data_IF_265612265949
#
_entry.id   IF_265612265949
#
_cell.length_a   1.000
_cell.length_b   1.000
_cell.length_c   1.000
_cell.angle_alpha   90.00
_cell.angle_beta   90.00
_cell.angle_gamma   90.00
#
_symmetry.space_group_name_H-M   'P 1'
#
loop_
_entity.id
_entity.type
_entity.pdbx_description
1 polymer ?
#
# COMPACT_ATOMS: atom_id res chain seq x y z
N UNK A 1 8.51 11.08 -8.80
CA UNK A 1 7.04 11.27 -9.11
C UNK A 1 6.08 9.91 -9.22
N UNK A 2 6.17 9.30 -9.45
CA UNK A 2 5.31 7.91 -9.06
C UNK A 2 4.90 8.01 -7.72
N UNK A 3 5.84 7.61 -6.47
CA UNK A 3 5.56 7.97 -5.28
C UNK A 3 4.67 9.01 -4.93
N UNK A 4 4.88 10.19 -4.92
CA UNK A 4 4.23 11.87 -4.81
C UNK A 4 2.58 11.18 -5.23
N UNK A 5 2.59 11.16 -6.67
CA UNK A 5 1.29 10.48 -7.18
C UNK A 5 0.52 9.73 -6.66
N UNK A 6 1.10 8.47 -6.22
CA UNK A 6 0.36 7.61 -5.30
C UNK A 6 -0.28 8.02 -3.75
N UNK A 7 0.44 8.64 -3.42
CA UNK A 7 0.54 9.47 -2.15
C UNK A 7 -0.64 10.29 -2.05
N UNK A 8 -0.71 10.64 -2.86
CA UNK A 8 -1.97 12.53 -3.47
C UNK A 8 -3.28 11.39 -3.34
N UNK A 9 -3.42 10.34 -4.40
CA UNK A 9 -4.39 9.37 -4.91
C UNK A 9 -5.02 8.81 -3.65
N UNK A 10 -4.09 7.95 -2.63
CA UNK A 10 -4.42 6.89 -1.80
C UNK A 10 -5.06 7.88 -0.39
N UNK A 11 -4.40 9.29 -0.04
CA UNK A 11 -4.88 10.08 0.78
C UNK A 11 -6.18 10.94 0.01
N UNK A 12 -6.39 11.21 -0.63
CA UNK A 12 -6.95 11.79 -1.53
C UNK A 12 -8.75 10.58 -1.65
N UNK A 13 -8.19 9.30 -1.47
CA UNK A 13 -9.75 8.32 -1.61
C UNK A 13 -9.81 7.63 0.11
N UNK A 14 -8.59 8.22 0.93
CA UNK A 14 -8.93 7.75 2.15
C UNK A 14 -9.82 8.78 2.98
N UNK A 15 -9.66 10.45 2.39
CA UNK A 15 -10.21 11.74 2.62
C UNK A 15 -11.85 11.41 2.42
N UNK A 16 -12.39 11.08 1.23
CA UNK A 16 -13.45 10.95 0.46
C UNK A 16 -14.06 9.95 0.63
N UNK A 17 -13.60 8.73 1.11
CA UNK A 17 -14.39 7.50 1.59
C UNK A 17 -14.40 7.82 3.36
N UNK A 18 -14.10 8.55 4.27
CA UNK A 18 -14.05 8.60 5.37
C UNK A 18 -14.96 7.42 6.52
N UNK A 19 -15.05 6.50 5.89
CA UNK A 19 -16.10 5.44 6.95
C UNK A 19 -15.52 4.41 7.19
N UNK A 20 -14.80 3.44 7.79
CA UNK A 20 -14.95 2.27 7.67
C UNK A 20 -16.14 1.74 8.66
N UNK A 21 -17.16 0.79 8.29
CA UNK A 21 -18.12 0.74 9.36
C UNK A 21 -17.24 -0.64 10.12
N UNK A 22 -17.69 -0.08 11.70
CA UNK A 22 -17.24 -1.62 12.32
C UNK A 22 -17.92 -2.65 12.09
N UNK A 23 -17.31 -4.03 12.26
CA UNK A 23 -17.95 -5.76 11.97
C UNK A 23 -19.33 -5.49 12.40
N UNK A 24 -19.45 -4.96 13.53
CA UNK A 24 -20.99 -5.21 14.55
C UNK A 24 -21.73 -3.78 14.13
N UNK A 25 -21.57 -3.27 13.31
CA UNK A 25 -22.43 -1.50 12.96
C UNK A 25 -23.53 -2.01 12.59
N UNK A 26 -24.89 -1.48 12.55
CA UNK A 26 -26.09 -1.84 12.13
C UNK A 26 -26.55 -1.55 10.87
N UNK A 27 -27.19 -2.12 10.45
CA UNK A 27 -27.79 -2.19 8.60
C UNK A 27 -28.10 -0.87 8.05
N UNK A 28 -28.44 -0.24 9.16
CA UNK A 28 -29.28 1.22 8.58
C UNK A 28 -27.64 1.84 8.86
N UNK A 29 -26.71 1.88 9.59
CA UNK A 29 -25.68 2.53 9.53
C UNK A 29 -25.01 2.41 8.48
N UNK A 30 -24.92 1.04 7.80
CA UNK A 30 -23.82 0.61 6.71
C UNK A 30 -25.15 1.58 5.61
N UNK A 31 -26.11 1.15 5.70
CA UNK A 31 -26.98 1.56 4.12
C UNK A 31 -26.70 2.99 4.22
N UNK A 32 -27.03 4.25 5.51
CA UNK A 32 -26.75 5.28 5.02
C UNK A 32 -25.40 5.77 5.03
N UNK A 33 -24.30 5.52 5.26
CA UNK A 33 -23.23 5.82 4.99
C UNK A 33 -22.86 5.29 2.99
N UNK A 34 -23.54 4.54 2.82
CA UNK A 34 -23.33 4.29 1.56
C UNK A 34 -24.46 5.16 0.79
N UNK A 35 -25.52 5.24 0.74
CA UNK A 35 -26.53 6.30 0.18
C UNK A 35 -26.18 7.92 -0.01
N UNK A 36 -24.96 8.11 1.20
CA UNK A 36 -24.55 9.62 1.06
C UNK A 36 -23.50 9.82 0.26
N UNK A 37 -22.96 8.98 -0.47
CA UNK A 37 -21.54 8.46 -0.77
C UNK A 37 -21.71 8.51 -2.38
N UNK A 38 -23.33 8.58 -3.43
CA UNK A 38 -23.52 7.85 -4.29
C UNK A 38 -22.30 8.02 -5.61
N UNK A 39 -22.21 9.43 -5.67
CA UNK A 39 -21.19 9.96 -6.65
C UNK A 39 -19.47 9.53 -6.44
N UNK A 40 -18.90 9.74 -5.02
CA UNK A 40 -18.02 9.58 -4.42
C UNK A 40 -17.25 8.38 -4.59
N UNK A 41 -18.22 6.88 -4.55
CA UNK A 41 -18.16 6.14 -4.53
C UNK A 41 -17.28 5.83 -6.21
N UNK A 42 -18.10 5.72 -7.40
CA UNK A 42 -17.25 4.98 -8.24
C UNK A 42 -16.19 5.90 -8.56
N UNK A 43 -16.29 7.53 -8.28
CA UNK A 43 -14.68 8.07 -8.62
C UNK A 43 -13.46 7.79 -8.08
N UNK A 44 -13.60 7.41 -6.55
CA UNK A 44 -12.33 6.78 -5.61
C UNK A 44 -12.55 5.59 -5.85
N UNK A 45 -13.40 4.63 -6.55
CA UNK A 45 -13.23 3.39 -7.20
C UNK A 45 -12.26 3.23 -8.32
N UNK A 46 -12.61 4.80 -9.31
CA UNK A 46 -11.50 4.19 -10.54
C UNK A 46 -9.79 4.92 -10.12
N UNK A 47 -10.12 5.77 -8.97
CA UNK A 47 -8.72 6.46 -8.47
C UNK A 47 -7.88 5.22 -7.99
N UNK A 48 -8.18 4.98 -6.86
CA UNK A 48 -7.89 3.79 -6.06
C UNK A 48 -7.05 1.99 -7.31
N UNK A 49 -7.82 2.01 -8.48
CA UNK A 49 -7.50 1.39 -9.21
C UNK A 49 -6.37 1.35 -9.97
N UNK A 50 -5.88 2.87 -10.24
CA UNK A 50 -5.11 3.87 -10.78
C UNK A 50 -3.74 3.83 -9.81
N UNK A 51 -4.17 3.99 -8.51
CA UNK A 51 -3.09 4.16 -7.35
C UNK A 51 -2.65 2.57 -7.25
N UNK A 52 -3.31 1.86 -7.92
CA UNK A 52 -2.85 -0.05 -7.42
C UNK A 52 -1.89 -0.31 -8.47
N UNK A 53 -1.95 -0.03 -10.06
CA UNK A 53 -1.03 0.46 -10.91
C UNK A 53 0.15 0.99 -10.80
N UNK A 54 0.19 2.01 -9.94
CA UNK A 54 1.18 3.05 -9.80
C UNK A 54 1.83 1.79 -8.84
N UNK A 55 1.25 1.57 -7.61
CA UNK A 55 1.78 0.41 -6.95
C UNK A 55 2.60 -0.55 -7.03
N UNK A 56 2.20 -1.20 -8.26
CA UNK A 56 2.66 -2.27 -9.06
C UNK A 56 3.90 -1.68 -9.68
N UNK A 57 3.95 -0.48 -10.66
CA UNK A 57 5.29 0.20 -11.09
C UNK A 57 6.02 0.51 -9.88
N UNK A 58 5.80 1.17 -9.09
CA UNK A 58 6.34 1.41 -8.18
C UNK A 58 7.62 0.21 -7.55
N UNK A 59 6.81 -0.91 -7.26
CA UNK A 59 7.49 -2.15 -7.22
C UNK A 59 8.90 -2.51 -7.78
N UNK A 60 8.17 -2.68 -9.11
CA UNK A 60 8.72 -2.76 -10.07
C UNK A 60 10.32 -2.40 -10.41
N UNK A 61 10.12 -0.67 -10.33
CA UNK A 61 11.26 -0.07 -10.72
C UNK A 61 12.28 0.05 -8.97
N UNK A 62 11.35 0.13 -8.29
CA UNK A 62 12.31 -0.40 -7.10
C UNK A 62 13.19 -1.55 -6.96
N UNK A 63 12.53 -2.85 -7.13
CA UNK A 63 13.15 -4.10 -7.63
C UNK A 63 14.47 -3.94 -8.76
N UNK A 64 13.93 -2.70 -10.11
CA UNK A 64 15.57 -3.06 -10.71
C UNK A 64 16.63 -2.59 -9.78
N UNK A 65 16.13 -1.23 -8.93
CA UNK A 65 16.92 -0.28 -8.12
C UNK A 65 17.93 -1.34 -7.23
N UNK A 66 17.14 -1.82 -6.80
CA UNK A 66 17.85 -3.05 -5.38
C UNK A 66 18.30 -3.95 -6.09
N UNK A 67 18.25 -4.51 -7.22
CA UNK A 67 18.85 -6.12 -7.36
C UNK A 67 20.36 -5.50 -8.34
N UNK A 68 20.14 -4.42 -8.08
CA UNK A 68 21.99 -3.72 -8.67
C UNK A 68 22.96 -3.77 -7.74
N UNK A 69 22.54 -4.32 -6.51
CA UNK A 69 23.41 -4.29 -5.26
C UNK A 69 23.38 -6.02 -4.05
N UNK A 70 23.89 -7.06 -4.95
CA UNK A 70 24.17 -8.02 -3.75
C UNK A 70 22.97 -8.93 -3.37
N UNK A 71 21.36 -8.64 -3.19
CA UNK A 71 20.41 -9.70 -2.88
C UNK A 71 19.72 -9.85 -3.69
N UNK A 72 19.13 -10.44 -5.08
CA UNK A 72 18.39 -10.68 -5.77
C UNK A 72 16.83 -11.20 -5.21
N UNK A 73 16.81 -11.88 -4.53
CA UNK A 73 15.67 -12.43 -4.01
C UNK A 73 15.27 -11.42 -2.80
N UNK A 74 16.05 -10.55 -1.72
CA UNK A 74 15.31 -9.60 -1.21
C UNK A 74 14.32 -8.31 -1.69
N UNK A 75 14.58 -7.94 -2.99
CA UNK A 75 14.43 -7.14 -4.05
C UNK A 75 12.77 -7.94 -4.85
N UNK A 76 12.74 -9.51 -4.69
CA UNK A 76 12.03 -9.73 -5.55
C UNK A 76 11.13 -10.18 -4.15
N UNK A 77 11.21 -10.30 -2.92
CA UNK A 77 10.22 -10.37 -2.17
C UNK A 77 9.39 -8.36 -1.73
N UNK A 78 10.09 -7.36 -2.11
CA UNK A 78 9.51 -6.48 -1.93
C UNK A 78 8.89 -6.39 -2.57
N UNK A 79 8.91 -6.54 -3.75
CA UNK A 79 8.38 -6.38 -5.19
C UNK A 79 7.33 -6.72 -5.24
N UNK A 80 7.25 -8.20 -4.45
CA UNK A 80 5.59 -9.49 -4.02
C UNK A 80 4.90 -8.18 -3.29
N UNK A 81 5.01 -7.74 -1.81
CA UNK A 81 4.36 -7.13 -1.05
C UNK A 81 4.07 -5.75 -1.97
N UNK A 82 4.71 -4.83 -2.41
CA UNK A 82 4.21 -3.88 -3.24
C UNK A 82 2.35 -4.65 -3.85
N UNK A 83 2.90 -6.12 -4.82
CA UNK A 83 1.62 -6.46 -5.54
C UNK A 83 0.25 -6.99 -4.56
N UNK A 84 0.86 -7.41 -3.55
CA UNK A 84 -0.17 -7.83 -2.22
C UNK A 84 -0.57 -6.72 -1.90
N UNK A 85 -0.07 -5.60 -1.86
CA UNK A 85 -0.41 -4.64 -1.15
C UNK A 85 -1.68 -3.98 -2.10
N UNK A 86 -1.26 -3.87 -3.46
CA UNK A 86 -1.90 -3.10 -4.91
C UNK A 86 -3.73 -4.37 -4.91
N UNK A 87 -3.28 -5.73 -4.90
CA UNK A 87 -4.37 -6.57 -4.74
C UNK A 87 -5.26 -6.56 -3.60
N UNK A 88 -5.03 -6.32 -2.52
CA UNK A 88 -5.40 -5.66 -0.97
C UNK A 88 -6.30 -4.65 -1.84
N UNK A 89 -5.77 -3.61 -2.13
CA UNK A 89 -6.43 -2.24 -2.32
C UNK A 89 -7.41 -2.87 -3.35
N UNK A 90 -7.12 -3.52 -4.44
CA UNK A 90 -8.20 -3.62 -5.56
C UNK A 90 -9.36 -4.45 -4.68
N UNK A 91 -8.99 -5.30 -4.32
CA UNK A 91 -10.32 -6.47 -2.94
C UNK A 91 -11.23 -5.09 -2.52
N UNK A 92 -10.58 -4.22 -1.38
CA UNK A 92 -11.28 -3.27 -1.02
C UNK A 92 -12.33 -2.19 -2.23
N UNK A 93 -11.60 -1.70 -3.04
CA UNK A 93 -11.93 -1.43 -4.37
C UNK A 93 -13.51 -2.28 -4.81
N UNK A 94 -13.68 -3.59 -5.15
CA UNK A 94 -14.26 -4.47 -5.65
C UNK A 94 -15.44 -4.36 -4.51
N UNK A 95 -15.11 -4.72 -3.09
CA UNK A 95 -16.15 -5.23 -2.10
C UNK A 95 -17.05 -3.53 -1.84
N UNK A 96 -15.82 -2.62 -2.09
CA UNK A 96 -17.29 -1.14 -1.88
C UNK A 96 -17.92 -1.09 -2.74
N UNK A 97 -17.94 -1.63 -3.92
CA UNK A 97 -18.63 -1.36 -5.36
C UNK A 97 -19.93 -2.13 -5.12
N UNK A 98 -19.44 -3.56 -4.77
CA UNK A 98 -19.93 -4.73 -4.92
C UNK A 98 -21.31 -3.95 -3.32
N UNK A 99 -20.61 -3.57 -2.15
CA UNK A 99 -21.75 -3.48 -1.17
C UNK A 99 -22.84 -2.41 -1.32
N UNK A 100 -22.02 -1.18 -2.37
CA UNK A 100 -23.12 -0.45 -2.59
C UNK A 100 -24.28 -0.70 -4.01
N UNK A 101 -23.97 -1.82 -4.53
CA UNK A 101 -25.10 -2.63 -5.46
C UNK A 101 -25.83 -3.08 -4.46
N UNK A 102 -25.37 -4.00 -3.30
CA UNK A 102 -26.10 -4.88 -2.57
C UNK A 102 -27.44 -3.59 -1.65
N UNK A 103 -26.71 -2.83 -1.16
CA UNK A 103 -27.45 -1.58 -0.42
C UNK A 103 -28.57 -1.50 -0.93
N UNK A 104 -28.64 -0.68 -2.68
CA UNK A 104 -29.18 -0.38 -3.30
C UNK A 104 -30.19 -1.75 -3.92
N UNK A 105 -29.95 -2.79 -3.68
CA UNK A 105 -30.85 -3.93 -4.00
C UNK A 105 -31.66 -4.04 -3.15
N UNK A 106 -30.96 -3.57 -1.95
CA UNK A 106 -31.82 -4.25 -0.66
C UNK A 106 -31.31 -5.77 -0.02
N UNK A 107 -30.22 -5.64 -0.43
CA UNK A 107 -29.64 -7.20 -0.32
C UNK A 107 -28.79 -7.39 1.32
N UNK A 108 -29.78 -7.27 2.35
CA UNK A 108 -29.33 -7.22 4.09
C UNK A 108 -28.58 -8.77 4.14
N UNK A 109 -28.04 -9.70 3.68
CA UNK A 109 -27.60 -10.70 4.08
C UNK A 109 -25.88 -10.44 3.33
N UNK A 110 -26.33 -10.45 2.14
CA UNK A 110 -25.02 -9.52 1.12
C UNK A 110 -24.38 -8.99 1.37
N UNK A 111 -25.01 -7.47 1.71
CA UNK A 111 -23.61 -6.43 2.70
C UNK A 111 -23.68 -6.84 3.85
N UNK A 112 -24.01 -7.92 5.18
CA UNK A 112 -23.59 -8.23 6.24
C UNK A 112 -22.22 -9.22 5.58
N UNK A 113 -22.30 -9.49 4.67
CA UNK A 113 -21.07 -10.61 4.07
C UNK A 113 -20.16 -9.81 3.79
N UNK A 114 -20.27 -8.85 3.34
CA UNK A 114 -19.12 -8.06 2.00
C UNK A 114 -18.73 -6.99 3.39
N UNK A 115 -19.18 -6.77 4.36
CA UNK A 115 -18.61 -5.97 5.60
C UNK A 115 -17.53 -6.67 6.65
N UNK A 116 -17.81 -8.03 6.52
CA UNK A 116 -16.71 -9.02 6.92
C UNK A 116 -15.90 -9.12 6.06
N UNK A 117 -15.96 -9.41 4.39
CA UNK A 117 -14.75 -9.46 4.06
C UNK A 117 -14.00 -8.31 3.66
N UNK A 118 -14.68 -7.16 3.94
CA UNK A 118 -14.30 -5.45 4.18
C UNK A 118 -13.16 -5.35 5.30
N UNK A 119 -13.86 -5.91 6.05
CA UNK A 119 -12.77 -5.68 7.65
C UNK A 119 -11.50 -6.95 7.64
N UNK A 120 -12.02 -8.32 7.06
CA UNK A 120 -10.51 -8.71 6.97
C UNK A 120 -9.90 -8.56 5.86
N UNK A 121 -9.76 -7.33 4.91
CA UNK A 121 -8.88 -7.36 3.37
C UNK A 121 -7.69 -6.58 4.31
N UNK A 122 -7.61 -6.09 6.15
CA UNK A 122 -6.79 -5.81 6.36
C UNK A 122 -5.71 -6.36 6.72
N UNK A 123 -5.49 -8.29 6.44
CA UNK A 123 -4.86 -9.65 7.02
C UNK A 123 -4.07 -8.94 5.99
N UNK A 124 -4.14 -9.55 4.67
CA UNK A 124 -3.42 -9.39 3.53
C UNK A 124 -2.75 -8.17 3.53
N UNK A 125 -3.38 -7.10 3.85
CA UNK A 125 -2.53 -5.65 3.09
C UNK A 125 -0.89 -5.14 4.36
N UNK A 126 -1.72 -6.36 6.09
CA UNK A 126 -0.37 -6.76 6.53
C UNK A 126 0.48 -7.11 6.27
N UNK A 127 -0.04 -8.41 5.53
CA UNK A 127 1.00 -9.25 5.15
C UNK A 127 2.06 -8.56 4.09
N UNK A 128 1.44 -7.74 3.15
CA UNK A 128 2.19 -6.72 1.45
C UNK A 128 2.88 -6.18 2.47
N UNK A 129 2.74 -5.36 3.32
CA UNK A 129 3.62 -4.37 4.06
C UNK A 129 4.72 -5.42 4.90
N UNK A 130 4.25 -6.19 5.52
CA UNK A 130 5.58 -6.55 5.97
C UNK A 130 6.62 -7.03 4.82
N UNK A 131 6.07 -7.91 3.63
CA UNK A 131 7.05 -8.40 2.33
C UNK A 131 7.83 -7.67 1.78
N UNK A 132 6.96 -5.63 1.96
CA UNK A 132 7.92 -4.76 0.97
C UNK A 132 8.74 -4.31 1.79
N UNK A 133 8.66 -3.99 2.95
CA UNK A 133 8.92 -2.92 4.20
C UNK A 133 10.21 -4.50 4.64
N UNK A 134 10.29 -5.34 5.24
CA UNK A 134 10.99 -6.42 5.27
C UNK A 134 12.33 -6.65 3.86
N UNK A 135 11.47 -6.72 2.77
CA UNK A 135 12.50 -7.09 1.33
C UNK A 135 13.38 -5.72 1.52
N UNK A 136 12.51 -4.42 1.10
CA UNK A 136 13.25 -3.52 0.79
C UNK A 136 14.13 -3.46 1.81
N UNK A 137 14.43 -3.13 3.18
CA UNK A 137 15.31 -2.78 4.27
C UNK A 137 16.11 -3.98 4.12
N UNK A 138 16.23 -5.35 4.05
CA UNK A 138 17.21 -6.44 4.14
C UNK A 138 17.66 -6.11 2.89
N UNK A 139 17.31 -5.54 1.67
CA UNK A 139 18.10 -5.15 0.18
C UNK A 139 19.28 -4.02 0.56
N UNK A 140 18.47 -3.20 0.84
CA UNK A 140 19.59 -1.80 1.41
C UNK A 140 20.22 -2.07 2.44
N UNK A 141 19.95 -3.15 3.83
CA UNK A 141 21.29 -3.90 4.23
C UNK A 141 22.63 -4.44 3.51
N UNK A 142 21.84 -5.30 2.85
CA UNK A 142 22.70 -6.00 2.20
C UNK A 142 24.05 -5.16 1.12
N UNK A 143 23.56 -4.52 0.20
CA UNK A 143 23.94 -3.52 -0.88
C UNK A 143 24.26 -2.49 -0.75
N UNK A 144 23.73 -1.97 0.79
CA UNK A 144 24.53 -0.81 1.19
C UNK A 144 23.73 0.28 0.16
N UNK A 145 22.77 0.48 -0.74
CA UNK A 145 22.03 1.11 -1.48
C UNK A 145 20.99 2.15 -0.85
N UNK A 146 21.03 2.08 0.71
CA UNK A 146 19.96 2.53 1.89
C UNK A 146 20.79 3.22 2.87
N UNK A 147 20.47 4.20 3.47
CA UNK A 147 21.22 4.30 4.53
C UNK A 147 20.53 3.20 5.77
N UNK A 148 21.59 2.85 6.43
CA UNK A 148 21.65 1.86 7.70
C UNK A 148 20.32 2.14 8.26
N UNK A 149 20.24 3.33 9.17
CA UNK A 149 18.89 3.51 9.80
C UNK A 149 17.81 3.55 9.06
N UNK A 150 17.30 3.95 7.80
CA UNK A 150 16.33 3.79 7.19
C UNK A 150 16.10 2.24 7.11
N UNK A 151 17.23 1.20 6.58
CA UNK A 151 17.23 -0.03 6.36
C UNK A 151 16.36 -1.23 7.79
N UNK A 152 16.99 -0.51 8.48
CA UNK A 152 16.77 -1.40 9.93
C UNK A 152 15.22 -0.99 9.85
N UNK A 153 14.72 0.74 10.22
CA UNK A 153 13.62 1.11 10.51
C UNK A 153 12.75 0.60 9.47
N UNK A 154 12.85 0.11 8.35
CA UNK A 154 12.21 -0.65 7.28
C UNK A 154 12.15 -2.27 8.12
N UNK A 155 12.56 -2.75 8.33
CA UNK A 155 12.65 -3.69 9.01
C UNK A 155 11.91 -4.04 10.28
N UNK A 156 11.95 -3.67 11.11
CA UNK A 156 11.50 -3.13 12.13
C UNK A 156 9.78 -3.02 11.93
N UNK A 157 9.20 -2.09 10.97
CA UNK A 157 8.22 -1.51 11.29
C UNK A 157 7.57 -2.82 9.84
N UNK A 158 8.26 -3.35 9.26
CA UNK A 158 7.96 -4.59 8.11
C UNK A 158 7.77 -5.83 9.50
N UNK A 159 8.09 -6.24 10.43
CA UNK A 159 8.20 -6.93 11.98
C UNK A 159 6.70 -6.20 12.76
N UNK A 160 6.62 -5.32 12.61
CA UNK A 160 5.76 -4.83 13.20
C UNK A 160 4.31 -5.13 12.45
N UNK A 161 4.08 -4.96 10.93
CA UNK A 161 2.85 -5.22 10.38
C UNK A 161 2.04 -5.86 10.90
N UNK A 162 2.57 -7.53 10.93
CA UNK A 162 1.66 -8.63 11.42
C UNK A 162 1.18 -8.66 12.57
N UNK A 163 1.79 -7.85 13.56
CA UNK A 163 1.27 -7.71 15.21
C UNK A 163 -0.31 -7.21 15.44
N UNK A 164 -1.04 -7.38 14.90
CA UNK A 164 -2.32 -6.99 14.97
C UNK A 164 -2.46 -5.56 15.17
N UNK A 165 -3.08 -5.24 16.76
CA UNK A 165 -2.82 -3.84 16.64
C UNK A 165 -1.87 -2.76 16.20
N UNK A 166 -0.23 -3.34 16.25
CA UNK A 166 0.52 -2.53 16.11
C UNK A 166 1.07 -2.62 14.91
N UNK A 167 0.40 -2.98 13.89
CA UNK A 167 -0.01 -3.20 12.29
C UNK A 167 -0.28 -1.86 11.98
N UNK A 168 -1.60 -0.88 12.72
CA UNK A 168 -1.36 0.04 12.30
C UNK A 168 -0.43 1.13 12.21
N UNK A 169 0.57 0.88 12.94
CA UNK A 169 1.81 1.62 12.89
C UNK A 169 2.61 1.95 11.10
N UNK A 170 2.56 0.92 10.96
CA UNK A 170 3.41 0.66 9.36
C UNK A 170 2.16 1.06 8.47
N UNK A 171 1.01 0.82 8.92
CA UNK A 171 -0.15 1.19 7.66
C UNK A 171 0.16 2.52 7.68
N UNK A 172 0.05 3.19 8.77
CA UNK A 172 -0.71 4.59 9.02
C UNK A 172 1.07 5.33 8.28
N UNK A 173 2.35 5.07 8.13
CA UNK A 173 3.33 5.48 7.72
C UNK A 173 3.68 5.02 6.51
N UNK A 174 2.87 4.31 5.60
CA UNK A 174 3.33 3.24 4.53
C UNK A 174 3.33 4.49 3.44
N UNK A 175 2.45 5.56 3.15
CA UNK A 175 2.98 6.71 2.40
C UNK A 175 3.63 7.43 2.70
N UNK A 176 3.91 7.68 3.32
CA UNK A 176 5.58 8.90 4.06
C UNK A 176 6.71 7.53 3.75
N UNK A 177 6.79 6.21 3.93
CA UNK A 177 7.85 5.38 3.91
C UNK A 177 7.66 5.08 2.08
N UNK A 178 7.05 4.88 1.20
CA UNK A 178 6.75 4.80 0.36
C UNK A 178 7.64 6.32 -0.85
N UNK A 179 7.51 7.59 -0.09
CA UNK A 179 8.02 8.86 -0.66
C UNK A 179 9.71 8.63 -0.44
N UNK A 180 9.83 8.30 1.31
CA UNK A 180 11.31 8.45 1.63
C UNK A 180 12.25 7.29 0.40
N UNK A 181 11.65 5.77 0.53
CA UNK A 181 12.12 5.05 0.11
C UNK A 181 12.10 5.38 -1.55
N UNK A 182 11.48 6.01 -2.51
CA UNK A 182 11.47 6.38 -3.72
C UNK A 182 13.07 7.72 -4.05
N UNK A 183 12.97 8.74 -2.49
CA UNK A 183 13.95 9.74 -2.38
C UNK A 183 15.31 8.83 -3.04
N UNK A 184 15.58 8.26 -1.77
CA UNK A 184 16.66 7.85 -1.07
C UNK A 184 17.45 7.11 -2.30
N UNK A 185 16.37 5.76 -2.76
CA UNK A 185 16.95 5.35 -3.74
C UNK A 185 17.47 6.36 -5.27
N UNK A 186 16.57 7.11 -5.41
CA UNK A 186 16.97 8.07 -6.82
C UNK A 186 18.11 8.96 -6.47
N UNK A 187 18.21 9.25 -4.96
CA UNK A 187 19.95 10.11 -4.91
C UNK A 187 20.83 9.19 -5.12
N UNK A 188 20.90 7.58 -4.82
CA UNK A 188 22.04 7.04 -4.92
C UNK A 188 22.48 6.43 -6.19
N UNK A 189 21.28 6.65 -6.57
CA UNK A 189 21.40 6.61 -8.66
C UNK A 189 22.49 7.33 -9.13
N UNK A 190 21.93 9.24 -8.95
CA UNK A 190 22.34 10.64 -8.89
C UNK A 190 23.85 10.13 -8.80
N UNK A 191 23.87 9.84 -7.29
CA UNK A 191 25.52 9.84 -7.30
C UNK A 191 26.56 8.77 -7.62
N UNK A 192 26.16 8.07 -7.83
CA UNK A 192 26.85 6.28 -8.62
C UNK A 192 26.99 7.33 -9.77
N UNK A 193 26.14 8.10 -10.67
CA UNK A 193 26.84 8.64 -12.14
C UNK A 193 27.91 9.50 -12.09
N UNK A 194 27.62 10.01 -11.10
CA UNK A 194 28.33 11.27 -11.25
C UNK A 194 29.99 10.98 -10.89
N UNK A 195 30.28 9.68 -9.85
CA UNK A 195 31.64 8.83 -9.50
C UNK A 195 31.59 7.92 -10.29
N UNK A 196 31.12 8.08 -12.07
CA UNK A 196 31.48 7.60 -13.22
C UNK A 196 32.17 8.58 -13.94
N UNK A 197 32.37 9.54 -13.85
CA UNK A 197 32.01 10.93 -14.84
C UNK A 197 34.07 11.73 -14.41
N UNK A 198 33.98 11.27 -13.37
CA UNK A 198 35.15 11.69 -12.90
C UNK A 198 36.37 11.26 -13.25
N UNK A 199 37.52 12.51 -13.91
CA UNK A 199 38.52 11.91 -14.64
C UNK A 199 39.77 11.55 -13.84
N UNK A 200 39.94 10.23 -14.21
CA UNK A 200 41.67 9.59 -13.51
C UNK A 200 42.57 10.39 -13.25
#
# INVERSE_FOLDING_TARGET
MLAGVFVIIVVGVLLATGQSNEPDSSLETIKSAYDQSHGVIAWTSYAAMAACAVLVFLGGALRSALRLHYAPWTADVAMLGFVVIALTLASWTVSGLTMWNAVNDGESSAVRTLNYIDTSNFLPLMLGMACAMIGTGAAGLAGGSLPRWFAIGSVVLGCLAPLGPLGFVPAMLLPVWIIAVAGLVRLDSARSDDASIAPA
#
